data_IF_868541494368
#
_entry.id   IF_868541494368
#
_cell.length_a   1.000
_cell.length_b   1.000
_cell.length_c   1.000
_cell.angle_alpha   90.00
_cell.angle_beta   90.00
_cell.angle_gamma   90.00
#
_symmetry.space_group_name_H-M   'P 1'
#
loop_
_entity.id
_entity.type
_entity.pdbx_description
1 polymer ?
#
# COMPACT_ATOMS: atom_id res chain seq x y z
N UNK A 1 28.26 24.49 -52.50
CA UNK A 1 29.63 23.94 -51.45
C UNK A 1 29.42 25.11 -50.33
N UNK A 2 28.50 25.07 -49.03
CA UNK A 2 28.75 25.69 -47.48
C UNK A 2 27.39 24.87 -47.12
N UNK A 3 27.68 24.07 -45.79
CA UNK A 3 27.00 23.56 -44.82
C UNK A 3 26.20 24.20 -44.03
N UNK A 4 24.98 24.00 -43.95
CA UNK A 4 24.40 24.23 -42.36
C UNK A 4 24.08 23.12 -41.31
N UNK A 5 24.80 23.54 -40.31
CA UNK A 5 24.35 22.55 -39.75
C UNK A 5 23.04 22.89 -38.49
N UNK A 6 22.18 21.37 -38.47
CA UNK A 6 21.15 21.40 -38.03
C UNK A 6 21.36 20.82 -36.82
N UNK A 7 21.38 21.03 -35.47
CA UNK A 7 21.27 20.10 -34.54
C UNK A 7 19.96 19.72 -34.01
N UNK A 8 20.21 18.66 -34.61
CA UNK A 8 19.05 17.53 -33.91
C UNK A 8 19.15 16.94 -32.18
N UNK A 9 18.25 17.11 -31.36
CA UNK A 9 17.74 16.55 -30.52
C UNK A 9 17.34 15.34 -30.39
N UNK A 10 18.30 14.35 -30.10
CA UNK A 10 17.49 12.94 -30.24
C UNK A 10 17.30 12.79 -28.76
N UNK A 11 15.91 12.57 -28.39
CA UNK A 11 15.31 11.94 -27.61
C UNK A 11 15.48 10.25 -27.04
N UNK A 12 15.89 10.05 -26.64
CA UNK A 12 16.13 8.56 -26.23
C UNK A 12 14.90 7.92 -25.66
N UNK A 13 14.56 7.52 -26.51
CA UNK A 13 13.43 6.07 -26.30
C UNK A 13 14.17 4.72 -25.35
N UNK A 14 13.38 4.90 -23.94
CA UNK A 14 13.58 3.87 -23.09
C UNK A 14 12.96 2.85 -23.57
N UNK A 15 13.33 1.39 -24.07
CA UNK A 15 12.67 0.39 -24.21
C UNK A 15 12.47 -0.55 -22.48
N UNK A 16 11.75 -1.07 -22.56
CA UNK A 16 11.06 -2.07 -21.47
C UNK A 16 11.05 -3.46 -22.54
N UNK A 17 11.76 -4.19 -21.75
CA UNK A 17 11.68 -6.03 -22.79
C UNK A 17 11.17 -6.63 -21.71
N UNK A 18 10.05 -7.60 -22.33
CA UNK A 18 9.56 -8.68 -21.80
C UNK A 18 10.42 -9.48 -21.46
N UNK A 19 10.29 -10.28 -20.45
CA UNK A 19 10.91 -11.99 -20.47
C UNK A 19 9.69 -13.01 -21.20
N UNK A 20 10.33 -13.68 -22.50
CA UNK A 20 10.19 -14.23 -23.06
C UNK A 20 10.68 -16.16 -22.16
N UNK A 21 9.86 -16.76 -21.94
CA UNK A 21 10.04 -17.93 -21.17
C UNK A 21 11.48 -18.67 -22.65
N UNK A 22 12.45 -19.09 -21.81
CA UNK A 22 13.35 -19.99 -22.26
C UNK A 22 13.31 -21.46 -21.50
N UNK A 23 13.05 -22.37 -22.73
CA UNK A 23 13.05 -23.70 -22.24
C UNK A 23 14.18 -24.29 -22.82
N UNK A 24 14.60 -25.23 -21.26
CA UNK A 24 16.09 -25.74 -21.75
C UNK A 24 15.79 -26.90 -21.08
N UNK A 25 16.51 -27.60 -22.53
CA UNK A 25 16.53 -29.74 -22.20
C UNK A 25 17.69 -29.11 -21.21
N UNK A 26 17.21 -30.62 -20.56
CA UNK A 26 18.26 -31.41 -19.58
C UNK A 26 19.84 -31.85 -20.47
N UNK A 27 20.41 -31.54 -19.91
CA UNK A 27 21.84 -32.56 -20.31
C UNK A 27 22.61 -32.00 -19.23
N UNK A 28 23.34 -33.08 -18.70
CA UNK A 28 24.23 -33.35 -17.72
C UNK A 28 25.75 -33.06 -18.03
N UNK A 29 26.55 -32.56 -17.04
CA UNK A 29 27.84 -32.40 -17.17
C UNK A 29 28.42 -31.89 -15.87
N UNK A 30 29.12 -32.53 -14.79
CA UNK A 30 30.34 -31.76 -13.78
C UNK A 30 30.91 -30.31 -14.71
N UNK A 31 31.19 -29.79 -13.38
CA UNK A 31 32.52 -29.11 -13.64
C UNK A 31 32.75 -28.58 -12.23
N UNK A 32 33.93 -28.59 -11.29
CA UNK A 32 34.27 -27.92 -10.55
C UNK A 32 34.01 -26.63 -9.27
N UNK A 33 33.79 -26.51 -8.54
CA UNK A 33 34.04 -25.57 -7.34
C UNK A 33 35.16 -24.54 -7.04
N UNK A 34 35.34 -23.15 -7.60
CA UNK A 34 36.54 -21.95 -6.39
C UNK A 34 36.33 -22.24 -5.00
N UNK A 35 37.04 -21.71 -3.97
CA UNK A 35 37.24 -20.96 -3.27
C UNK A 35 36.80 -19.76 -2.66
N UNK A 36 35.61 -19.49 -2.07
CA UNK A 36 35.34 -18.25 -1.62
C UNK A 36 35.88 -17.93 -0.04
N UNK A 37 36.59 -16.82 -0.39
CA UNK A 37 37.18 -16.32 1.05
C UNK A 37 35.92 -15.75 1.86
N UNK A 38 36.02 -16.05 3.31
CA UNK A 38 34.97 -15.24 4.04
C UNK A 38 35.43 -13.93 4.29
N UNK A 39 34.79 -13.05 4.04
CA UNK A 39 34.66 -11.53 4.87
C UNK A 39 33.67 -11.01 5.56
N UNK A 40 34.49 -10.78 6.59
CA UNK A 40 34.24 -10.23 8.08
C UNK A 40 32.87 -9.35 8.46
N UNK A 41 31.85 -9.80 9.23
CA UNK A 41 31.01 -9.03 9.60
C UNK A 41 31.50 -7.46 10.04
N UNK A 42 30.57 -6.25 9.76
CA UNK A 42 30.49 -4.86 10.66
C UNK A 42 29.68 -5.48 12.10
N UNK A 43 29.63 -4.97 13.21
CA UNK A 43 29.27 -5.17 14.63
C UNK A 43 28.40 -3.79 14.73
N UNK A 44 27.07 -4.16 14.47
CA UNK A 44 26.08 -3.15 14.73
C UNK A 44 25.85 -3.32 16.14
N UNK A 45 25.95 -2.33 17.10
CA UNK A 45 25.84 -1.89 18.20
C UNK A 45 24.11 -1.72 18.49
N UNK A 46 23.53 -2.50 19.97
CA UNK A 46 22.49 -2.88 20.09
C UNK A 46 22.02 -1.72 20.72
N UNK A 47 20.97 -0.59 20.85
CA UNK A 47 20.28 0.12 21.18
C UNK A 47 19.32 -0.54 22.14
N UNK A 48 19.33 0.09 23.75
CA UNK A 48 18.03 -0.95 24.16
C UNK A 48 16.99 -0.37 24.61
N UNK A 49 15.75 -0.69 24.61
CA UNK A 49 14.29 0.62 24.71
C UNK A 49 14.47 1.25 26.09
N UNK A 50 13.76 2.03 26.05
CA UNK A 50 13.91 3.58 26.95
C UNK A 50 12.10 3.13 27.48
N UNK A 51 11.79 2.95 28.68
CA UNK A 51 11.00 3.34 29.62
C UNK A 51 10.58 4.26 30.02
N UNK A 52 9.14 4.72 29.69
CA UNK A 52 8.83 6.02 30.12
C UNK A 52 7.90 6.53 31.31
N UNK A 53 8.63 7.13 32.74
CA UNK A 53 7.81 7.07 33.60
C UNK A 53 6.80 8.63 33.53
N UNK A 54 5.40 8.40 33.67
CA UNK A 54 4.27 10.06 34.38
C UNK A 54 4.55 10.66 34.89
N UNK A 55 5.15 11.50 35.25
CA UNK A 55 5.13 12.75 36.14
C UNK A 55 3.70 13.82 35.63
N UNK A 56 2.47 13.82 36.23
CA UNK A 56 1.89 14.94 36.15
C UNK A 56 1.98 16.02 36.70
N UNK A 57 1.71 17.10 35.96
CA UNK A 57 1.37 18.76 36.46
C UNK A 57 0.53 19.31 35.33
N UNK A 58 -0.17 20.15 36.39
CA UNK A 58 -1.18 21.05 35.65
C UNK A 58 -1.03 21.99 35.08
N UNK A 59 -2.39 22.72 33.69
CA UNK A 59 -1.60 23.84 33.08
C UNK A 59 -2.59 24.80 33.07
N UNK A 60 -2.71 25.94 33.50
CA UNK A 60 -3.14 27.00 33.08
C UNK A 60 -2.75 27.54 31.66
N UNK A 61 -3.52 28.39 30.83
CA UNK A 61 -3.46 28.85 29.30
C UNK A 61 -2.66 30.16 29.10
N UNK A 62 -1.85 29.94 28.80
CA UNK A 62 -1.67 31.80 28.29
C UNK A 62 -1.43 31.04 26.22
N UNK A 63 -2.16 32.26 25.31
CA UNK A 63 -1.78 32.25 24.11
C UNK A 63 -0.30 32.68 23.55
N UNK A 64 0.17 32.10 23.01
CA UNK A 64 1.41 32.37 22.04
C UNK A 64 1.30 31.60 20.71
N UNK A 65 1.92 32.49 19.53
CA UNK A 65 2.28 31.93 18.41
C UNK A 65 3.32 31.17 18.28
N UNK A 66 3.49 30.12 17.54
CA UNK A 66 3.95 28.65 17.59
C UNK A 66 5.30 29.55 16.68
N UNK A 67 6.66 29.67 17.21
CA UNK A 67 7.91 29.69 16.48
C UNK A 67 8.17 28.43 16.01
N UNK A 68 8.76 27.69 15.19
CA UNK A 68 9.03 26.31 15.19
C UNK A 68 10.08 26.63 15.04
N UNK A 69 10.93 26.21 16.01
CA UNK A 69 11.76 25.90 16.69
C UNK A 69 12.25 25.05 18.15
N UNK A 70 13.35 24.14 17.39
CA UNK A 70 14.04 23.24 18.36
C UNK A 70 13.36 21.57 18.70
N UNK A 71 11.88 21.39 18.71
CA UNK A 71 10.96 20.88 18.71
C UNK A 71 11.25 19.07 17.77
N UNK A 72 11.62 19.40 16.52
CA UNK A 72 12.28 18.68 15.27
C UNK A 72 13.14 18.14 15.49
N UNK A 73 14.23 18.75 16.04
CA UNK A 73 15.95 18.00 15.91
C UNK A 73 15.60 16.63 17.25
N UNK A 74 14.62 16.31 18.06
CA UNK A 74 14.43 15.55 19.13
C UNK A 74 13.71 14.28 18.65
N UNK A 75 13.50 14.13 17.36
CA UNK A 75 11.90 13.06 17.36
C UNK A 75 10.84 13.49 18.19
N UNK A 76 10.33 14.49 18.78
CA UNK A 76 9.12 14.38 18.73
C UNK A 76 8.17 15.19 17.79
N UNK A 77 6.99 13.78 17.44
CA UNK A 77 6.04 14.92 16.79
C UNK A 77 5.55 15.67 17.21
N UNK A 78 5.22 17.31 16.96
CA UNK A 78 4.97 18.09 16.86
C UNK A 78 3.59 17.65 17.27
N UNK A 79 2.99 18.37 18.70
CA UNK A 79 2.00 17.95 19.34
C UNK A 79 0.84 18.06 18.56
N UNK A 80 0.28 18.55 17.77
CA UNK A 80 -1.24 18.32 16.50
C UNK A 80 -0.42 17.36 15.67
N UNK A 81 0.37 16.55 15.74
CA UNK A 81 0.17 15.60 14.80
C UNK A 81 0.11 14.31 15.81
N UNK A 82 0.58 14.42 16.77
CA UNK A 82 -0.10 13.25 18.03
C UNK A 82 -1.62 12.95 18.24
N UNK A 83 -2.11 14.37 18.28
CA UNK A 83 -3.57 14.29 18.74
C UNK A 83 -4.69 13.89 17.56
N UNK A 84 -3.70 13.73 16.09
CA UNK A 84 -4.54 13.71 15.09
C UNK A 84 -4.26 12.05 14.88
N UNK A 85 -3.06 11.70 15.68
CA UNK A 85 -2.63 10.40 15.28
C UNK A 85 -2.97 9.54 16.86
N UNK A 86 -3.51 9.85 17.65
CA UNK A 86 -3.83 9.48 18.76
C UNK A 86 -5.61 9.08 19.34
N UNK A 87 -5.58 8.19 20.16
CA UNK A 87 -6.71 7.78 20.71
C UNK A 87 -8.35 7.75 20.04
N UNK A 88 -8.28 7.74 18.84
CA UNK A 88 -9.80 8.08 17.95
C UNK A 88 -10.51 6.75 17.95
N UNK A 89 -11.22 6.85 18.62
CA UNK A 89 -12.07 5.81 19.15
C UNK A 89 -13.07 5.01 17.38
N UNK A 90 -13.31 5.90 16.46
CA UNK A 90 -14.01 5.58 15.33
C UNK A 90 -12.65 5.69 14.35
N UNK A 91 -13.52 5.10 12.85
CA UNK A 91 -12.01 5.39 11.62
C UNK A 91 -12.37 6.58 11.05
N UNK A 92 -11.65 7.19 10.16
CA UNK A 92 -11.84 8.32 9.99
C UNK A 92 -10.41 8.65 8.93
N UNK A 93 -10.27 9.55 8.49
CA UNK A 93 -9.41 9.61 7.66
C UNK A 93 -8.48 11.34 8.29
N UNK A 94 -7.40 11.69 7.28
CA UNK A 94 -6.46 12.95 8.04
C UNK A 94 -6.64 13.78 6.58
N UNK A 95 -6.65 14.96 7.33
CA UNK A 95 -6.38 15.81 5.98
C UNK A 95 -5.44 16.98 6.79
N UNK A 96 -4.69 18.04 5.99
CA UNK A 96 -3.35 18.69 6.34
C UNK A 96 -2.14 18.03 5.98
N UNK A 97 -0.86 18.57 6.05
CA UNK A 97 0.23 18.53 5.78
C UNK A 97 1.17 17.95 6.84
N UNK A 98 2.68 18.06 6.24
CA UNK A 98 3.72 17.34 7.37
C UNK A 98 3.71 18.49 8.45
N UNK A 99 3.05 19.17 8.57
CA UNK A 99 3.01 19.98 9.51
C UNK A 99 1.66 20.42 10.65
N UNK A 100 1.04 19.86 10.03
CA UNK A 100 -0.34 20.06 10.57
C UNK A 100 -1.43 19.00 9.85
N UNK A 101 -1.84 17.94 11.05
CA UNK A 101 -2.69 17.16 10.78
C UNK A 101 -3.82 17.17 11.89
N UNK A 102 -4.97 17.13 10.84
CA UNK A 102 -6.19 17.22 11.66
C UNK A 102 -7.30 15.49 11.04
N UNK A 103 -7.49 15.32 12.50
CA UNK A 103 -7.91 13.68 12.41
C UNK A 103 -9.58 14.05 11.96
N UNK A 104 -10.63 13.61 11.05
CA UNK A 104 -11.53 13.74 10.57
C UNK A 104 -12.27 12.28 10.58
N UNK A 105 -13.40 12.12 11.60
CA UNK A 105 -14.33 11.16 11.39
C UNK A 105 -15.03 10.66 10.57
N UNK A 106 -14.90 9.51 10.00
CA UNK A 106 -16.42 8.93 9.07
C UNK A 106 -17.45 8.99 9.66
N UNK A 107 -18.61 9.51 8.56
CA UNK A 107 -20.13 9.98 9.16
C UNK A 107 -20.58 8.46 9.68
N UNK A 108 -20.91 7.22 9.57
CA UNK A 108 -20.67 5.97 9.61
C UNK A 108 -20.27 5.01 10.06
N UNK A 109 -20.77 4.15 11.27
CA UNK A 109 -20.20 3.01 11.55
C UNK A 109 -20.40 1.54 10.49
N UNK A 110 -19.14 1.23 10.31
CA UNK A 110 -19.17 -0.18 9.02
C UNK A 110 -18.48 -1.38 9.04
N UNK A 111 -18.91 -2.45 8.36
CA UNK A 111 -17.67 -3.35 8.72
C UNK A 111 -16.78 -3.24 7.74
N UNK A 112 -17.18 -2.90 6.22
CA UNK A 112 -16.14 -2.55 5.48
C UNK A 112 -16.59 -1.72 4.62
N UNK A 113 -14.84 -0.51 4.59
CA UNK A 113 -15.33 0.82 3.85
C UNK A 113 -13.90 0.35 2.36
N UNK A 114 -14.33 1.05 1.44
CA UNK A 114 -13.82 0.78 0.36
C UNK A 114 -13.27 2.02 -0.08
N UNK A 115 -12.16 2.45 -0.34
CA UNK A 115 -11.54 4.02 -0.72
C UNK A 115 -10.80 3.51 -2.00
N UNK A 116 -11.38 4.45 -2.42
CA UNK A 116 -11.23 4.05 -4.17
C UNK A 116 -10.13 5.70 -5.10
N UNK A 117 -9.21 5.54 -4.82
CA UNK A 117 -8.10 6.63 -5.13
C UNK A 117 -8.38 6.94 -6.86
N UNK A 118 -8.65 8.48 -6.70
CA UNK A 118 -8.61 8.73 -8.26
C UNK A 118 -8.28 10.56 -8.55
N UNK A 119 -8.00 9.99 -9.83
CA UNK A 119 -7.58 11.32 -10.40
C UNK A 119 -8.36 12.36 -11.92
N UNK A 120 -7.28 11.22 -12.57
CA UNK A 120 -8.40 12.10 -14.18
C UNK A 120 -8.18 11.12 -15.06
N UNK A 121 -8.39 10.01 -14.65
CA UNK A 121 -8.94 8.49 -15.05
C UNK A 121 -10.69 8.19 -15.07
N UNK A 122 -11.70 9.24 -15.79
CA UNK A 122 -13.28 8.86 -15.42
C UNK A 122 -13.76 7.49 -15.83
N UNK A 123 -12.84 7.17 -17.20
CA UNK A 123 -13.75 5.87 -17.59
C UNK A 123 -12.97 4.15 -16.66
N UNK A 124 -12.09 4.45 -16.26
CA UNK A 124 -11.38 3.91 -15.44
C UNK A 124 -11.90 3.63 -13.98
N UNK A 125 -11.97 4.68 -13.68
CA UNK A 125 -13.01 4.64 -12.24
C UNK A 125 -14.48 4.31 -12.07
N UNK A 126 -15.24 4.49 -13.53
CA UNK A 126 -16.15 3.96 -13.82
C UNK A 126 -16.30 2.52 -13.70
N UNK A 127 -15.20 1.90 -14.10
CA UNK A 127 -15.05 0.33 -14.56
C UNK A 127 -14.70 -0.43 -12.62
N UNK A 128 -14.28 0.43 -11.92
CA UNK A 128 -13.83 -0.39 -10.58
C UNK A 128 -15.00 0.01 -9.97
N UNK A 129 -16.11 0.98 -9.83
CA UNK A 129 -17.42 1.04 -9.37
C UNK A 129 -17.98 -0.29 -9.37
N UNK A 130 -18.11 0.00 -11.07
CA UNK A 130 -19.17 -1.22 -11.56
C UNK A 130 -18.66 -2.35 -10.71
N UNK A 131 -17.17 -2.34 -10.97
CA UNK A 131 -17.31 -3.42 -9.90
C UNK A 131 -17.39 -4.11 -8.62
N UNK A 132 -17.30 -2.95 -7.96
CA UNK A 132 -17.69 -2.82 -6.66
C UNK A 132 -19.47 -3.08 -6.45
N UNK A 133 -19.90 -2.27 -7.52
CA UNK A 133 -21.57 -2.47 -7.37
C UNK A 133 -21.83 -4.16 -7.79
N UNK A 134 -21.01 -4.89 -8.11
CA UNK A 134 -21.45 -6.19 -8.45
C UNK A 134 -20.83 -6.85 -7.59
N UNK A 135 -20.28 -6.91 -6.38
CA UNK A 135 -19.78 -7.45 -5.67
C UNK A 135 -20.94 -8.17 -4.63
N UNK A 136 -20.66 -9.47 -3.90
CA UNK A 136 -21.58 -9.80 -3.13
C UNK A 136 -20.86 -9.25 -1.72
N UNK A 137 -21.27 -8.29 -0.79
CA UNK A 137 -21.54 -8.24 0.39
C UNK A 137 -22.40 -8.95 1.47
N UNK A 138 -22.71 -9.40 1.23
CA UNK A 138 -22.98 -10.32 2.28
C UNK A 138 -24.72 -9.83 2.83
N UNK A 139 -24.44 -9.64 4.15
CA UNK A 139 -25.68 -8.50 4.31
C UNK A 139 -25.12 -7.08 5.45
N UNK A 140 -23.91 -6.97 5.37
CA UNK A 140 -22.98 -6.37 5.88
C UNK A 140 -23.01 -5.10 5.31
N UNK A 141 -22.93 -3.45 6.26
CA UNK A 141 -23.14 -2.32 6.08
C UNK A 141 -21.58 -2.20 5.41
N UNK A 142 -21.90 -1.58 4.46
CA UNK A 142 -20.79 -0.93 3.61
C UNK A 142 -20.88 0.38 3.08
N UNK A 143 -19.53 1.09 3.18
CA UNK A 143 -18.98 2.42 2.80
C UNK A 143 -18.01 2.09 1.31
N UNK A 144 -18.47 2.71 -0.10
CA UNK A 144 -17.95 3.12 -0.59
C UNK A 144 -17.33 5.01 -0.70
N UNK A 145 -15.60 5.54 -0.67
CA UNK A 145 -15.71 6.66 -0.57
C UNK A 145 -14.47 7.18 -1.70
N UNK A 146 -15.21 7.85 -2.56
CA UNK A 146 -14.18 7.52 -4.15
C UNK A 146 -13.69 8.94 -3.65
N UNK A 147 -12.15 9.17 -3.44
CA UNK A 147 -11.04 10.05 -3.44
C UNK A 147 -10.46 10.51 -4.42
N UNK A 148 -10.98 11.95 -4.80
CA UNK A 148 -10.23 12.71 -5.73
C UNK A 148 -9.48 13.51 -5.67
N UNK A 149 -8.12 12.96 -6.36
CA UNK A 149 -6.80 14.13 -6.16
C UNK A 149 -6.66 15.03 -6.91
N UNK A 150 -6.38 16.43 -6.66
CA UNK A 150 -5.96 17.85 -7.28
C UNK A 150 -4.70 17.55 -8.27
N UNK A 151 -4.98 18.29 -9.65
CA UNK A 151 -3.97 18.08 -10.10
C UNK A 151 -2.25 19.57 -9.55
N UNK A 152 -1.05 18.78 -9.36
CA UNK A 152 -0.29 19.28 -8.93
C UNK A 152 0.13 21.20 -9.15
N UNK A 153 -0.26 21.50 -10.51
CA UNK A 153 0.34 22.98 -10.88
C UNK A 153 -0.96 23.75 -10.66
N UNK A 154 -1.72 22.98 -10.77
CA UNK A 154 -2.85 24.31 -10.88
C UNK A 154 -4.39 24.52 -9.92
N UNK A 155 -4.13 23.08 -9.39
CA UNK A 155 -4.65 22.57 -8.13
C UNK A 155 -6.48 22.11 -8.50
N UNK A 156 -6.59 22.26 -9.91
CA UNK A 156 -7.66 21.64 -10.49
C UNK A 156 -8.40 20.46 -10.16
N UNK A 157 -9.51 19.99 -10.04
CA UNK A 157 -10.07 18.83 -9.80
C UNK A 157 -10.66 18.35 -11.60
N UNK A 158 -10.10 16.99 -11.75
CA UNK A 158 -10.85 16.80 -13.16
C UNK A 158 -12.39 16.51 -13.35
N UNK A 159 -13.01 17.66 -14.19
CA UNK A 159 -14.05 17.76 -13.96
C UNK A 159 -15.04 16.46 -14.48
N UNK A 160 -14.71 15.59 -15.40
CA UNK A 160 -15.02 14.17 -15.84
C UNK A 160 -14.79 13.51 -14.56
N UNK A 161 -13.96 13.26 -14.27
CA UNK A 161 -13.92 11.96 -13.27
C UNK A 161 -14.46 12.31 -12.19
N UNK A 162 -14.99 13.62 -11.49
CA UNK A 162 -15.84 14.17 -10.43
C UNK A 162 -17.47 14.08 -10.98
N UNK A 163 -17.82 14.30 -12.47
CA UNK A 163 -19.37 14.30 -12.68
C UNK A 163 -18.99 12.30 -13.10
N UNK A 164 -17.95 11.69 -13.31
CA UNK A 164 -18.41 10.39 -13.49
C UNK A 164 -18.53 9.88 -11.93
N UNK A 165 -17.58 9.92 -10.91
CA UNK A 165 -17.77 9.59 -10.07
C UNK A 165 -19.74 9.92 -9.29
N UNK A 166 -19.88 11.26 -9.36
CA UNK A 166 -20.79 11.71 -8.42
C UNK A 166 -22.32 11.43 -9.26
N UNK A 167 -22.14 10.77 -10.58
CA UNK A 167 -23.70 10.32 -11.04
C UNK A 167 -23.57 8.79 -11.46
N UNK A 168 -22.39 8.33 -10.64
CA UNK A 168 -22.46 6.98 -10.56
C UNK A 168 -23.43 6.75 -8.92
N UNK A 169 -24.46 5.36 -9.25
CA UNK A 169 -25.34 5.27 -8.61
C UNK A 169 -24.95 3.80 -7.75
N UNK A 170 -25.06 3.39 -6.29
CA UNK A 170 -24.66 2.38 -5.84
C UNK A 170 -25.91 2.01 -5.62
N UNK A 171 -26.40 0.40 -5.31
CA UNK A 171 -27.37 -0.03 -4.59
C UNK A 171 -27.51 0.83 -3.08
N UNK A 172 -28.79 0.01 -2.91
CA UNK A 172 -29.56 1.65 -1.52
C UNK A 172 -28.65 1.03 -0.30
N UNK A 173 -28.44 -0.16 -0.24
CA UNK A 173 -27.47 -0.91 0.94
C UNK A 173 -26.01 -0.33 0.88
N UNK A 174 -25.60 0.04 0.38
CA UNK A 174 -24.05 0.51 -0.15
C UNK A 174 -24.49 2.50 0.78
N UNK A 175 -23.45 2.55 1.17
CA UNK A 175 -23.00 4.02 1.74
C UNK A 175 -22.09 4.63 0.61
N UNK A 176 -22.32 5.65 -0.89
CA UNK A 176 -21.72 6.16 -1.12
C UNK A 176 -21.29 7.54 -1.03
N UNK A 177 -19.83 8.12 -1.13
CA UNK A 177 -19.68 9.20 -0.64
C UNK A 177 -18.19 10.31 -1.91
N UNK A 178 -18.30 10.93 -2.71
CA UNK A 178 -17.32 11.28 -3.51
C UNK A 178 -16.72 12.55 -2.89
N UNK A 179 -15.46 12.35 -2.30
CA UNK A 179 -14.59 12.96 -1.80
C UNK A 179 -13.48 13.85 -2.43
N UNK A 180 -13.35 15.30 -2.39
CA UNK A 180 -12.22 15.70 -3.32
C UNK A 180 -11.44 16.57 -2.22
N UNK A 181 -9.82 16.13 -2.69
CA UNK A 181 -8.65 16.80 -1.72
C UNK A 181 -8.98 18.49 -1.44
N UNK A 182 -8.66 18.76 -0.49
CA UNK A 182 -8.32 20.47 -0.56
C UNK A 182 -7.59 21.16 -1.62
N UNK A 183 -6.06 19.95 -1.33
CA UNK A 183 -5.16 20.50 -2.15
C UNK A 183 -4.13 18.83 -3.23
N UNK A 184 -3.58 19.10 -3.88
CA UNK A 184 -2.81 18.15 -4.44
C UNK A 184 -2.05 17.38 -2.96
N UNK A 185 -2.25 16.08 -2.85
CA UNK A 185 -2.30 14.97 -2.41
C UNK A 185 -0.77 14.39 -2.88
N UNK A 186 -0.98 14.08 -4.05
CA UNK A 186 0.14 12.90 -4.93
C UNK A 186 -0.45 11.22 -4.09
N UNK A 187 -0.10 10.58 -4.94
CA UNK A 187 -0.48 8.97 -4.67
C UNK A 187 0.32 8.62 -2.86
N UNK A 188 1.17 9.07 -2.41
CA UNK A 188 1.69 9.09 -1.20
C UNK A 188 0.74 9.82 0.18
N UNK A 189 0.05 10.82 -0.22
CA UNK A 189 -0.75 11.51 0.11
C UNK A 189 -1.85 10.81 0.33
N UNK A 190 -2.72 9.85 -0.74
CA UNK A 190 -4.26 9.77 -0.59
C UNK A 190 -3.92 8.10 -0.44
N UNK A 191 -2.46 7.46 -0.09
CA UNK A 191 -2.47 6.15 0.00
C UNK A 191 -2.95 6.20 1.82
N UNK A 192 -1.93 7.08 1.96
CA UNK A 192 -1.31 7.13 3.69
C UNK A 192 -2.57 7.91 4.43
N UNK A 193 -3.49 9.04 3.80
CA UNK A 193 -4.15 9.54 4.90
C UNK A 193 -5.69 9.36 4.74
N UNK A 194 -6.20 8.96 3.74
CA UNK A 194 -7.83 8.28 3.16
C UNK A 194 -8.41 7.42 4.15
N UNK A 195 -7.46 6.73 5.02
CA UNK A 195 -7.92 6.10 6.05
C UNK A 195 -6.84 5.89 7.12
N UNK A 196 -7.80 5.89 8.40
CA UNK A 196 -7.39 5.74 9.81
C UNK A 196 -8.05 5.10 10.38
N UNK A 197 -7.82 3.76 10.68
CA UNK A 197 -8.49 2.65 11.90
C UNK A 197 -8.79 3.46 13.40
N UNK A 198 -9.70 3.45 13.82
CA UNK A 198 -10.44 3.66 15.04
C UNK A 198 -9.86 2.77 16.17
N UNK A 199 -9.76 3.00 17.60
CA UNK A 199 -9.09 2.03 18.53
C UNK A 199 -9.60 1.03 18.76
N UNK A 200 -10.62 1.39 19.02
CA UNK A 200 -11.99 0.19 19.28
C UNK A 200 -13.00 0.27 18.21
N UNK A 201 -12.40 0.42 16.30
CA UNK A 201 -13.72 -0.13 15.50
C UNK A 201 -13.08 -1.39 15.19
N UNK A 202 -14.09 -2.03 14.95
CA UNK A 202 -14.31 -3.31 13.82
C UNK A 202 -14.29 -3.03 12.25
N UNK A 203 -13.84 -1.75 12.15
CA UNK A 203 -14.20 -1.49 10.22
C UNK A 203 -13.07 -1.90 9.77
N UNK A 204 -13.21 -2.59 8.51
CA UNK A 204 -11.94 -3.14 7.89
C UNK A 204 -12.42 -2.26 6.51
N UNK A 205 -11.02 -2.06 6.29
CA UNK A 205 -10.45 -0.97 5.26
C UNK A 205 -10.05 -1.49 3.98
N UNK A 206 -10.48 -1.05 2.75
CA UNK A 206 -9.95 -1.59 1.94
C UNK A 206 -9.55 -0.47 0.85
N UNK A 207 -8.31 -0.51 0.24
CA UNK A 207 -7.81 1.21 -0.57
C UNK A 207 -7.18 0.50 -1.73
N UNK A 208 -7.88 1.21 -2.69
CA UNK A 208 -7.80 0.66 -4.27
C UNK A 208 -7.30 1.52 -5.06
N UNK A 209 -7.11 1.61 -6.47
CA UNK A 209 -6.95 2.10 -7.37
C UNK A 209 -8.06 2.60 -7.82
N UNK A 210 -8.34 3.47 -8.78
CA UNK A 210 -9.26 3.62 -10.34
C UNK A 210 -8.94 2.75 -11.21
N UNK A 211 -7.80 1.95 -11.99
CA UNK A 211 -7.79 1.59 -12.72
C UNK A 211 -7.81 -0.38 -11.98
N UNK A 212 -8.43 -0.56 -11.19
CA UNK A 212 -8.94 -1.85 -10.29
C UNK A 212 -10.26 -2.48 -10.74
N UNK A 213 -9.95 -3.34 -10.92
CA UNK A 213 -11.28 -4.29 -11.08
C UNK A 213 -11.46 -5.62 -9.80
N UNK A 214 -12.06 -5.56 -8.98
CA UNK A 214 -12.37 -6.55 -7.64
C UNK A 214 -13.46 -7.57 -8.27
N UNK A 215 -13.60 -9.00 -7.61
CA UNK A 215 -13.92 -10.16 -8.09
C UNK A 215 -15.48 -9.71 -7.08
N UNK A 216 -16.65 -10.60 -7.71
CA UNK A 216 -17.63 -10.34 -7.16
C UNK A 216 -17.53 -10.98 -5.06
N UNK A 217 -16.30 -11.89 -5.44
CA UNK A 217 -16.50 -12.66 -4.30
C UNK A 217 -15.65 -12.24 -3.07
N UNK A 218 -14.50 -11.05 -3.38
CA UNK A 218 -13.59 -10.58 -2.59
C UNK A 218 -13.93 -10.32 -1.00
N UNK A 219 -15.09 -9.69 -0.68
CA UNK A 219 -15.41 -9.34 0.52
C UNK A 219 -15.88 -10.67 1.29
N UNK A 220 -15.50 -11.79 0.90
CA UNK A 220 -16.30 -13.06 1.66
C UNK A 220 -15.00 -13.59 2.10
N UNK A 221 -13.84 -13.56 1.22
CA UNK A 221 -12.65 -13.90 1.92
C UNK A 221 -12.24 -12.79 3.10
N UNK A 222 -12.52 -11.30 2.94
CA UNK A 222 -11.30 -10.81 2.98
C UNK A 222 -11.83 -10.58 4.34
N UNK A 223 -13.50 -10.74 4.99
CA UNK A 223 -13.84 -11.15 6.02
C UNK A 223 -13.48 -11.87 6.83
N UNK A 224 -13.09 -13.23 6.19
CA UNK A 224 -12.65 -14.58 6.97
C UNK A 224 -11.64 -14.15 7.83
N UNK A 225 -10.87 -13.61 6.66
CA UNK A 225 -9.35 -13.61 7.13
C UNK A 225 -9.16 -12.41 7.99
N UNK A 226 -9.51 -11.49 7.54
CA UNK A 226 -9.59 -10.50 8.69
C UNK A 226 -10.20 -11.05 10.42
N UNK A 227 -10.73 -11.58 10.25
CA UNK A 227 -11.58 -12.15 11.27
C UNK A 227 -10.75 -12.84 12.15
N UNK A 228 -9.78 -13.50 10.94
CA UNK A 228 -8.78 -14.52 11.82
C UNK A 228 -7.86 -14.51 12.40
N UNK A 229 -7.26 -13.37 11.53
CA UNK A 229 -5.78 -12.67 11.95
C UNK A 229 -6.11 -11.27 12.56
N UNK A 230 -6.85 -10.86 12.92
CA UNK A 230 -7.29 -9.58 13.52
C UNK A 230 -6.14 -9.32 14.47
N UNK A 231 -5.72 -10.07 15.47
CA UNK A 231 -4.69 -9.87 16.24
C UNK A 231 -3.83 -10.47 16.36
N UNK A 232 -2.93 -10.83 14.88
CA UNK A 232 -1.97 -11.46 14.92
C UNK A 232 -1.41 -10.23 14.52
N UNK A 233 0.12 -9.97 15.17
CA UNK A 233 0.75 -8.75 15.67
C UNK A 233 1.46 -8.85 14.16
N UNK A 234 1.96 -9.82 13.41
CA UNK A 234 3.28 -10.19 12.41
C UNK A 234 2.02 -9.79 11.31
N UNK A 235 1.06 -9.37 10.97
CA UNK A 235 -0.03 -9.28 10.11
C UNK A 235 0.40 -7.53 9.91
N UNK A 236 0.50 -7.37 8.82
CA UNK A 236 0.91 -6.04 8.10
C UNK A 236 -0.59 -5.53 7.12
N UNK A 237 -1.21 -6.53 6.93
CA UNK A 237 -2.31 -6.57 5.99
C UNK A 237 -2.44 -7.18 5.16
N UNK A 238 -3.61 -7.43 4.21
CA UNK A 238 -4.53 -8.23 3.37
C UNK A 238 -4.30 -7.70 2.29
N UNK A 239 -4.07 -8.89 0.92
CA UNK A 239 -3.99 -8.21 -0.09
C UNK A 239 -4.70 -8.92 -1.39
N UNK A 240 -5.77 -8.33 -1.88
CA UNK A 240 -6.45 -9.14 -2.83
C UNK A 240 -6.23 -9.51 -4.45
N UNK A 241 -4.60 -9.11 -4.68
CA UNK A 241 -3.67 -9.30 -5.78
C UNK A 241 -2.62 -10.45 -5.35
N UNK A 242 -1.72 -11.12 -6.52
CA UNK A 242 -0.41 -10.95 -6.20
C UNK A 242 0.65 -10.29 -6.23
N UNK A 243 2.20 -10.27 -6.16
CA UNK A 243 2.96 -9.22 -6.25
C UNK A 243 3.32 -9.52 -7.27
N UNK A 244 2.97 -8.02 -8.30
CA UNK A 244 3.19 -8.29 -9.61
C UNK A 244 4.51 -7.20 -10.04
N UNK A 245 5.49 -7.82 -8.87
CA UNK A 245 7.32 -8.24 -9.04
C UNK A 245 7.70 -9.63 -8.80
N UNK A 246 8.28 -9.78 -9.96
CA UNK A 246 9.45 -11.29 -9.28
C UNK A 246 10.16 -10.39 -7.76
N UNK A 247 10.41 -11.86 -7.49
CA UNK A 247 10.76 -11.65 -5.88
C UNK A 247 12.17 -11.31 -6.12
N UNK A 248 13.28 -11.11 -4.81
CA UNK A 248 14.51 -10.32 -4.89
C UNK A 248 15.72 -11.06 -6.08
N UNK A 249 15.52 -12.16 -6.44
CA UNK A 249 16.14 -12.75 -7.24
C UNK A 249 15.93 -13.28 -8.59
N UNK A 250 15.09 -12.47 -9.03
CA UNK A 250 14.13 -12.93 -9.99
C UNK A 250 13.15 -14.20 -10.22
N UNK A 251 12.08 -13.98 -10.79
CA UNK A 251 11.37 -15.09 -10.98
C UNK A 251 9.52 -15.24 -10.30
N UNK A 252 9.07 -16.01 -10.87
CA UNK A 252 7.62 -15.88 -9.80
C UNK A 252 7.00 -16.78 -8.26
N UNK A 253 6.96 -16.08 -7.48
CA UNK A 253 7.10 -16.48 -6.28
C UNK A 253 6.00 -18.18 -6.17
N UNK A 254 6.79 -19.20 -5.88
CA UNK A 254 6.56 -20.70 -5.47
C UNK A 254 5.56 -20.60 -4.21
N UNK A 255 4.36 -20.60 -4.42
CA UNK A 255 3.26 -20.96 -3.22
C UNK A 255 3.21 -22.00 -3.40
N UNK A 256 3.58 -23.71 -2.08
CA UNK A 256 3.03 -24.80 -2.89
C UNK A 256 1.43 -25.03 -2.46
N UNK A 257 1.06 -26.14 -3.29
CA UNK A 257 -0.59 -26.31 -3.70
C UNK A 257 -1.20 -26.32 -2.47
N UNK A 258 -0.71 -26.95 -1.61
CA UNK A 258 -1.32 -26.99 -0.13
C UNK A 258 -1.53 -25.54 0.19
N UNK A 259 -0.87 -24.58 0.21
CA UNK A 259 -1.32 -22.99 0.63
C UNK A 259 -2.23 -21.80 0.04
N UNK A 260 -3.59 -22.87 0.49
CA UNK A 260 -4.26 -21.25 -0.33
C UNK A 260 -4.32 -20.27 0.58
N UNK A 261 -3.61 -19.95 1.76
CA UNK A 261 -3.49 -18.72 2.78
C UNK A 261 -1.85 -18.81 3.16
N UNK A 262 -1.20 -17.81 2.72
CA UNK A 262 0.34 -17.36 2.84
C UNK A 262 0.12 -16.16 2.93
N UNK A 263 1.87 -16.01 4.11
CA UNK A 263 2.26 -15.06 4.42
C UNK A 263 3.25 -14.16 3.32
N UNK A 264 3.85 -13.15 2.74
CA UNK A 264 4.48 -12.75 2.51
C UNK A 264 5.14 -11.40 2.40
N UNK A 265 6.72 -10.93 2.56
CA UNK A 265 7.00 -10.32 3.18
C UNK A 265 6.82 -8.63 2.80
N UNK A 266 6.55 -8.72 1.16
CA UNK A 266 6.73 -7.73 0.31
C UNK A 266 4.74 -7.80 0.81
N UNK A 267 4.38 -5.79 0.55
CA UNK A 267 3.15 -5.44 0.24
C UNK A 267 3.01 -5.73 -1.40
N UNK A 268 1.51 -5.92 -1.76
CA UNK A 268 0.64 -5.47 -2.88
C UNK A 268 0.39 -4.56 -3.42
N UNK A 269 0.52 -3.80 -4.05
CA UNK A 269 0.63 -1.95 -3.86
C UNK A 269 -0.34 -1.44 -4.35
N UNK A 270 -1.35 -2.53 -5.15
CA UNK A 270 -2.72 -1.95 -5.84
C UNK A 270 -4.29 -1.60 -4.83
N UNK A 271 -4.13 -2.86 -4.40
CA UNK A 271 -5.70 -3.73 -3.73
C UNK A 271 -5.09 -4.37 -2.32
N UNK A 272 -5.11 -3.22 -0.88
CA UNK A 272 -4.37 -3.84 -0.05
C UNK A 272 -5.79 -3.36 0.68
N UNK A 273 -6.00 -4.05 1.56
CA UNK A 273 -6.78 -3.85 3.07
C UNK A 273 -5.35 -4.04 4.06
N UNK A 274 -5.53 -2.97 5.08
CA UNK A 274 -4.15 -2.80 5.94
C UNK A 274 -4.56 -3.26 7.18
N UNK A 275 -3.76 -4.08 7.91
CA UNK A 275 -4.20 -4.39 9.22
C UNK A 275 -4.28 -3.03 10.65
N UNK A 276 -5.76 -2.84 11.11
CA UNK A 276 -5.63 -1.74 11.73
C UNK A 276 -4.68 -1.27 12.72
N UNK A 277 -4.48 -2.17 13.59
CA UNK A 277 -3.37 -1.89 14.14
C UNK A 277 -1.89 -1.30 14.04
N UNK A 278 -1.45 -2.41 12.59
CA UNK A 278 -0.21 -1.99 11.96
C UNK A 278 -0.28 -0.93 10.93
N UNK A 279 -1.47 -0.55 10.80
CA UNK A 279 -1.53 0.38 9.91
C UNK A 279 -1.53 1.76 10.66
N UNK A 280 -2.32 2.27 11.39
CA UNK A 280 -1.96 3.13 12.78
C UNK A 280 -0.87 3.07 13.24
N UNK A 281 0.73 2.51 13.64
CA UNK A 281 1.46 2.76 13.78
C UNK A 281 2.46 2.64 12.49
N UNK A 282 2.33 1.86 11.38
CA UNK A 282 2.83 2.40 10.53
C UNK A 282 2.51 4.27 10.04
N UNK A 283 1.55 4.72 10.10
CA UNK A 283 0.93 6.01 10.06
C UNK A 283 1.92 6.93 10.58
N UNK A 284 2.02 6.64 11.97
CA UNK A 284 2.51 6.86 13.14
C UNK A 284 4.35 7.59 12.73
N UNK A 285 4.82 6.24 12.10
CA UNK A 285 6.39 6.04 12.31
C UNK A 285 6.30 6.80 10.74
N UNK A 286 5.73 6.58 9.59
CA UNK A 286 5.70 7.61 7.96
C UNK A 286 5.78 8.95 8.52
N UNK A 287 5.14 9.42 9.37
CA UNK A 287 5.22 10.95 9.88
C UNK A 287 6.45 11.25 10.65
N UNK A 288 6.42 10.47 11.69
CA UNK A 288 8.50 10.78 12.22
C UNK A 288 9.47 10.73 10.85
N UNK A 289 9.62 9.54 10.57
CA UNK A 289 10.55 9.18 9.65
C UNK A 289 10.40 10.26 8.21
N UNK A 290 9.48 10.83 7.92
CA UNK A 290 9.70 12.26 6.95
C UNK A 290 10.20 13.02 7.09
N UNK A 291 9.79 13.53 8.44
CA UNK A 291 10.70 14.64 8.75
C UNK A 291 12.13 14.52 10.00
N UNK A 292 12.43 13.36 9.80
CA UNK A 292 13.37 13.18 10.06
C UNK A 292 14.85 13.30 9.32
N UNK A 293 15.67 13.85 9.72
CA UNK A 293 16.95 14.61 8.52
C UNK A 293 17.60 13.59 8.25
N UNK A 294 17.72 12.77 6.75
CA UNK A 294 18.73 12.31 6.39
C UNK A 294 17.88 10.55 6.67
N UNK A 295 16.48 10.30 6.76
CA UNK A 295 15.62 9.02 6.94
C UNK A 295 15.57 9.15 4.70
N UNK A 296 15.75 7.59 5.07
CA UNK A 296 15.49 6.89 3.99
C UNK A 296 14.91 5.50 3.99
N UNK A 297 13.62 5.30 3.42
CA UNK A 297 12.98 3.82 3.50
C UNK A 297 13.83 3.10 3.09
N UNK A 298 14.70 2.35 3.19
CA UNK A 298 15.66 1.18 3.22
C UNK A 298 15.49 -0.02 3.96
N UNK A 299 15.70 -1.04 2.61
CA UNK A 299 15.59 -2.89 3.15
C UNK A 299 16.62 -3.27 2.36
N UNK A 300 17.86 -3.92 2.78
CA UNK A 300 18.67 -4.43 2.18
C UNK A 300 17.96 -5.34 0.97
N UNK A 301 18.94 -5.76 -0.18
CA UNK A 301 18.41 -7.08 -0.85
C UNK A 301 17.03 -7.02 -1.50
N UNK A 302 16.42 -5.94 -1.43
CA UNK A 302 14.78 -5.74 -2.07
C UNK A 302 15.27 -4.94 -3.21
N UNK A 303 14.21 -5.46 -4.30
CA UNK A 303 13.74 -4.69 -5.59
C UNK A 303 13.02 -3.14 -5.34
N UNK A 304 12.36 -2.92 -4.74
CA UNK A 304 11.87 -1.67 -4.32
C UNK A 304 12.26 -0.76 -3.14
N UNK A 305 13.66 -0.92 -3.03
CA UNK A 305 14.52 -0.43 -2.55
C UNK A 305 16.05 0.20 -3.48
N UNK A 306 16.12 -0.05 -4.65
CA UNK A 306 16.56 0.14 -5.80
C UNK A 306 15.57 1.24 -6.71
N UNK A 307 14.21 0.94 -6.58
CA UNK A 307 13.57 1.67 -7.33
C UNK A 307 13.70 3.33 -6.33
N UNK A 308 13.52 3.15 -5.25
CA UNK A 308 13.64 4.24 -4.81
C UNK A 308 14.63 5.04 -4.77
N UNK A 309 15.94 4.45 -5.20
CA UNK A 309 16.94 5.45 -5.04
C UNK A 309 16.90 5.81 -6.56
N UNK A 310 16.25 5.02 -7.14
CA UNK A 310 16.28 5.93 -8.66
C UNK A 310 15.27 6.58 -8.91
N UNK A 311 14.11 6.56 -8.18
CA UNK A 311 12.85 7.95 -8.41
C UNK A 311 13.15 9.16 -7.34
N UNK A 312 14.29 8.61 -6.43
CA UNK A 312 15.00 9.87 -5.64
C UNK A 312 15.94 10.82 -6.45
N UNK A 313 16.63 10.49 -7.18
CA UNK A 313 17.18 11.13 -8.43
C UNK A 313 16.61 12.08 -9.38
N UNK A 314 15.55 11.70 -9.34
CA UNK A 314 14.36 12.26 -10.43
C UNK A 314 13.10 13.17 -9.62
N UNK A 315 13.57 12.93 -8.20
CA UNK A 315 12.28 14.09 -7.24
C UNK A 315 11.16 13.81 -7.05
N UNK A 316 11.07 12.51 -7.44
CA UNK A 316 9.95 11.61 -7.57
C UNK A 316 9.29 10.01 -6.83
N UNK A 317 10.59 10.10 -6.06
CA UNK A 317 10.53 9.28 -4.66
C UNK A 317 9.24 9.19 -3.78
N UNK A 318 8.38 10.16 -3.78
CA UNK A 318 6.75 10.17 -3.29
C UNK A 318 5.69 9.71 -3.88
N UNK A 319 6.29 9.11 -5.54
CA UNK A 319 5.31 8.33 -5.91
C UNK A 319 5.40 6.68 -5.74
N UNK A 320 6.17 6.56 -4.45
CA UNK A 320 6.98 5.27 -4.19
C UNK A 320 6.34 5.06 -2.82
N UNK A 321 5.36 5.31 -2.53
CA UNK A 321 4.53 5.39 -1.17
C UNK A 321 4.47 3.83 -0.74
N UNK A 322 4.96 2.94 -1.16
CA UNK A 322 5.05 1.73 -0.71
C UNK A 322 6.28 1.46 -0.02
N UNK A 323 7.62 1.62 -0.48
CA UNK A 323 8.56 1.70 0.03
C UNK A 323 8.72 2.24 1.79
N UNK A 324 8.07 3.28 1.83
CA UNK A 324 7.62 3.61 3.54
C UNK A 324 6.91 2.82 3.94
N UNK A 325 5.93 1.84 3.75
CA UNK A 325 5.18 0.66 4.24
C UNK A 325 6.06 -0.43 4.20
N UNK A 326 6.92 -0.64 2.87
CA UNK A 326 7.75 -1.88 2.84
C UNK A 326 8.98 -1.57 4.61
N UNK A 327 9.68 -0.60 5.03
CA UNK A 327 10.24 -0.19 5.42
C UNK A 327 9.97 -0.40 6.83
N UNK A 328 8.72 -0.25 6.98
CA UNK A 328 8.29 -0.37 8.65
C UNK A 328 7.65 -1.55 8.35
N UNK A 329 7.38 -2.33 7.73
CA UNK A 329 6.62 -3.43 7.99
C UNK A 329 8.31 -4.25 8.14
N UNK A 330 8.78 -4.14 7.42
CA UNK A 330 10.59 -4.94 7.51
C UNK A 330 10.98 -4.93 9.38
N UNK A 331 11.01 -3.77 9.99
CA UNK A 331 11.37 -3.75 11.58
C UNK A 331 10.35 -4.09 12.17
N UNK A 332 9.14 -3.91 11.87
CA UNK A 332 7.85 -4.68 12.59
C UNK A 332 7.93 -6.35 12.53
N UNK A 333 8.63 -6.62 11.95
CA UNK A 333 9.13 -8.26 11.01
C UNK A 333 6.99 -8.55 11.01
N UNK A 334 6.59 -7.93 9.97
CA UNK A 334 5.34 -8.62 9.57
C UNK A 334 5.15 -9.11 8.07
N UNK A 335 4.35 -9.48 8.09
CA UNK A 335 3.73 -10.00 6.61
C UNK A 335 2.71 -9.66 5.82
N UNK A 336 2.20 -9.37 4.92
CA UNK A 336 1.06 -9.12 3.92
C UNK A 336 0.68 -10.93 3.68
N UNK A 337 -0.63 -11.11 4.32
CA UNK A 337 -1.50 -12.23 3.89
C UNK A 337 -2.02 -12.11 2.66
N UNK A 338 -1.90 -12.87 1.72
CA UNK A 338 -2.55 -13.35 0.24
C UNK A 338 -3.27 -14.98 0.18
N UNK A 339 -4.09 -14.81 -0.41
CA UNK A 339 -4.94 -15.76 -0.86
C UNK A 339 -4.05 -16.66 -2.81
N UNK A 340 -4.11 -17.75 -2.38
CA UNK A 340 -3.68 -18.58 -3.48
C UNK A 340 -5.03 -19.26 -4.20
N UNK A 341 -5.40 -18.41 -5.02
CA UNK A 341 -6.30 -18.98 -6.09
C UNK A 341 -6.19 -19.92 -6.69
N UNK A 342 -5.07 -20.27 -7.39
CA UNK A 342 -4.30 -21.19 -8.22
C UNK A 342 -4.13 -20.29 -9.20
N UNK A 343 -5.10 -21.13 -10.64
CA UNK A 343 -5.22 -20.91 -11.78
C UNK A 343 -6.69 -19.72 -12.10
N UNK A 344 -7.37 -19.83 -10.86
CA UNK A 344 -8.52 -19.34 -11.00
C UNK A 344 -8.61 -18.33 -11.21
N UNK A 345 -7.67 -16.85 -11.48
CA UNK A 345 -7.58 -15.68 -11.45
C UNK A 345 -7.10 -14.49 -9.90
N UNK A 346 -7.61 -14.03 -9.71
CA UNK A 346 -7.29 -13.42 -8.50
C UNK A 346 -8.65 -12.34 -8.10
N UNK A 347 -8.49 -11.88 -6.55
CA UNK A 347 -9.81 -11.33 -6.20
C UNK A 347 -9.70 -9.58 -6.18
N UNK A 348 -8.78 -9.10 -7.22
CA UNK A 348 -8.75 -7.93 -7.58
C UNK A 348 -7.09 -8.20 -8.77
N UNK A 349 -7.57 -7.48 -9.71
CA UNK A 349 -7.15 -6.97 -10.74
C UNK A 349 -6.65 -5.90 -11.29
N UNK A 350 -5.34 -5.51 -11.55
CA UNK A 350 -4.85 -4.35 -12.35
C UNK A 350 -5.20 -4.15 -14.15
N UNK A 351 -5.67 -3.41 -14.41
CA UNK A 351 -6.71 -3.60 -16.16
C UNK A 351 -5.74 -3.54 -16.90
N UNK A 352 -4.01 -2.83 -16.10
CA UNK A 352 -3.05 -2.52 -16.81
C UNK A 352 -2.85 -1.20 -18.05
N UNK A 353 -3.74 -0.37 -17.23
CA UNK A 353 -4.25 1.05 -18.14
C UNK A 353 -3.31 1.56 -18.12
N UNK A 354 -2.88 2.40 -18.90
CA UNK A 354 -1.46 3.30 -19.49
C UNK A 354 -1.36 4.73 -17.44
N UNK A 355 -0.67 4.55 -17.30
CA UNK A 355 -0.64 5.47 -15.69
C UNK A 355 0.54 5.61 -15.38
N UNK A 356 0.43 6.09 -13.96
CA UNK A 356 2.00 6.32 -13.56
C UNK A 356 3.36 5.60 -13.56
N UNK A 357 2.72 4.47 -13.43
CA UNK A 357 3.75 3.14 -13.28
C UNK A 357 3.51 2.26 -14.43
N UNK A 358 2.23 1.79 -15.54
CA UNK A 358 2.12 1.18 -16.33
C UNK A 358 2.25 1.91 -17.55
N UNK A 359 2.85 0.48 -18.23
CA UNK A 359 2.82 1.12 -19.92
C UNK A 359 2.08 0.71 -20.67
N UNK A 360 0.79 -0.44 -20.31
CA UNK A 360 0.33 -1.14 -20.67
C UNK A 360 0.70 -2.71 -20.54
N UNK A 361 -0.30 -3.66 -20.50
CA UNK A 361 0.01 -5.22 -20.14
C UNK A 361 -1.31 -6.40 -20.68
N UNK A 362 -0.94 -7.61 -19.96
CA UNK A 362 -1.71 -8.49 -20.04
C UNK A 362 -3.00 -8.66 -19.12
N UNK A 363 -4.03 -8.61 -18.93
CA UNK A 363 -5.28 -8.30 -17.62
C UNK A 363 -5.18 -9.83 -17.03
N UNK A 364 -4.97 -9.89 -15.60
CA UNK A 364 -5.51 -11.38 -14.66
C UNK A 364 -6.66 -11.72 -15.21
N UNK A 365 -7.10 -12.76 -14.94
CA UNK A 365 -8.83 -12.93 -15.03
C UNK A 365 -8.83 -12.64 -12.96
N UNK A 366 -10.62 -12.15 -12.78
CA UNK A 366 -11.10 -12.12 -11.70
C UNK A 366 -11.56 -13.78 -11.50
N UNK A 367 -11.24 -14.35 -10.22
CA UNK A 367 -11.97 -14.96 -9.46
C UNK A 367 -13.22 -14.65 -8.43
N UNK A 368 -13.81 -15.15 -9.58
CA UNK A 368 -15.37 -15.19 -8.93
C UNK A 368 -16.20 -16.16 -8.25
N UNK A 369 -15.65 -17.17 -8.46
CA UNK A 369 -16.42 -18.42 -7.74
C UNK A 369 -15.59 -19.08 -6.58
N UNK A 370 -16.90 -19.55 -5.46
CA UNK A 370 -15.86 -19.64 -4.37
C UNK A 370 -15.58 -20.77 -4.29
N UNK A 371 -14.76 -20.97 -3.24
CA UNK A 371 -13.92 -22.24 -2.95
C UNK A 371 -14.09 -22.50 -1.21
N UNK A 372 -15.01 -23.32 -0.90
CA UNK A 372 -14.51 -23.59 0.55
C UNK A 372 -12.86 -23.74 0.83
N UNK A 373 -12.09 -23.85 0.53
CA UNK A 373 -10.81 -24.17 0.93
C UNK A 373 -10.40 -22.33 1.08
N UNK A 374 -11.08 -21.55 0.71
CA UNK A 374 -10.80 -19.96 1.32
C UNK A 374 -10.71 -19.71 2.90
N UNK A 375 -12.17 -20.35 3.08
CA UNK A 375 -12.37 -20.16 4.62
C UNK A 375 -11.31 -20.93 5.39
N UNK A 376 -10.93 -21.93 4.74
CA UNK A 376 -10.14 -23.02 5.56
C UNK A 376 -8.62 -22.23 5.91
N UNK A 377 -8.60 -21.01 6.56
CA UNK A 377 -7.44 -20.35 7.10
C UNK A 377 -6.62 -20.93 7.92
N UNK A 378 -5.23 -21.11 7.97
CA UNK A 378 -4.84 -22.08 8.90
C UNK A 378 -4.32 -20.79 9.86
N UNK A 379 -3.94 -21.48 11.03
CA UNK A 379 -3.41 -21.07 12.52
C UNK A 379 -1.94 -20.30 12.22
N UNK A 380 -1.38 -21.32 11.57
CA UNK A 380 0.18 -20.83 11.06
C UNK A 380 0.29 -20.80 9.75
N UNK A 381 0.24 -19.63 8.86
CA UNK A 381 0.70 -20.04 7.87
C UNK A 381 1.86 -20.30 6.95
N UNK A 382 2.07 -20.66 5.89
CA UNK A 382 3.10 -20.73 5.73
C UNK A 382 3.97 -19.17 5.54
N UNK A 383 5.11 -19.01 5.79
CA UNK A 383 6.02 -17.64 5.68
C UNK A 383 6.83 -17.39 4.56
N UNK A 384 7.02 -16.64 3.82
CA UNK A 384 7.90 -15.87 2.45
C UNK A 384 8.64 -14.98 2.86
N UNK A 385 10.28 -15.18 2.46
CA UNK A 385 10.70 -13.75 2.94
C UNK A 385 10.75 -13.55 1.38
N UNK A 386 11.68 -12.15 1.33
CA UNK A 386 11.55 -11.14 0.08
C UNK A 386 12.21 -12.49 -1.49
N UNK A 387 12.68 -13.37 -1.10
CA UNK A 387 13.26 -13.75 -2.11
C UNK A 387 12.22 -14.96 -2.79
N UNK A 388 11.25 -15.51 -1.90
CA UNK A 388 10.18 -16.27 -2.17
C UNK A 388 10.28 -17.24 -1.21
N UNK A 389 11.34 -17.37 -0.35
CA UNK A 389 12.04 -18.88 0.33
C UNK A 389 10.85 -19.41 1.66
N UNK A 390 10.98 -20.05 1.99
CA UNK A 390 9.90 -20.75 3.10
C UNK A 390 10.69 -20.36 4.05
N UNK A 391 10.01 -19.63 4.92
CA UNK A 391 10.82 -19.41 6.32
C UNK A 391 10.48 -20.02 7.43
N UNK A 392 11.68 -20.47 8.08
CA UNK A 392 11.71 -21.80 9.12
C UNK A 392 10.46 -21.23 10.53
N UNK A 393 9.71 -21.72 10.68
CA UNK A 393 8.64 -20.92 11.81
C UNK A 393 9.70 -21.19 13.42
#
# INVERSE_FOLDING_TARGET
>A
MNNRAVFIRISILIFFFFCLPIYIIKQSGLISTPNIKLLKEPKNKIVQPIIIKHSTNKLQPESDKLTLSEESKNGYLPKLLDDALNNQNTSGFLIGNATFLKWMPYERDVELRVIVLAYNRPKSLLKCLKSLSAANYLKDKVAIDVWIDRNKKDQSVHEETLKAAKSFEFPPHISYKVRVQEHHRGILGQWVNTWRPGINSKEVGLILEDDLSVSSIFWLWLKAVTRKYRYKTDVSGYSLSKPSMAHAHGGLLFVPDNAWTYMYRLICTWSFSPHPESWRNFQKSFYISEHTKGYEPQVSGVLPSQWWKGEQKKGKERDLWEMWHIAFAHEAKQFTVLLNTHQEGLLAVNRREVGLHDSGGQVESLCNDWNDMFEKIPEKPIKLDYDGTIMKN
#
